data_IF_989137322279
#
_entry.id   IF_989137322279
#
_cell.length_a   1.000
_cell.length_b   1.000
_cell.length_c   1.000
_cell.angle_alpha   90.00
_cell.angle_beta   90.00
_cell.angle_gamma   90.00
#
_symmetry.space_group_name_H-M   'P 1'
#
loop_
_entity.id
_entity.type
_entity.pdbx_description
1 polymer ?
#
# COMPACT_ATOMS: atom_id res chain seq x y z
N UNK A 1 -4.00 2.80 0.69
CA UNK A 1 -5.15 2.72 1.40
C UNK A 1 -5.48 1.88 2.33
N UNK A 2 -6.28 2.02 2.89
CA UNK A 2 -7.33 1.03 4.22
C UNK A 2 -8.31 0.68 4.19
N UNK A 3 -8.82 -0.45 4.19
CA UNK A 3 -10.16 -1.39 4.05
C UNK A 3 -10.10 -2.83 3.79
N UNK A 4 -11.24 -3.12 3.32
CA UNK A 4 -12.02 -4.78 3.71
C UNK A 4 -11.70 -4.68 2.48
N UNK A 5 -10.74 -5.82 2.01
CA UNK A 5 -10.54 -6.22 1.17
C UNK A 5 -12.00 -7.80 0.75
N UNK A 6 -12.95 -7.23 0.79
CA UNK A 6 -14.06 -8.74 0.31
C UNK A 6 -13.28 -9.58 -1.19
N UNK A 7 -13.31 -10.50 -0.61
CA UNK A 7 -12.92 -11.54 -1.49
C UNK A 7 -13.59 -12.85 -1.97
N UNK A 8 -14.85 -12.96 -2.54
CA UNK A 8 -15.80 -14.07 -2.80
C UNK A 8 -15.15 -14.87 -3.55
N UNK A 9 -15.50 -16.03 -4.59
CA UNK A 9 -15.15 -17.06 -5.41
C UNK A 9 -15.27 -16.05 -6.49
N UNK A 10 -15.75 -15.54 -6.75
CA UNK A 10 -15.93 -14.37 -8.77
C UNK A 10 -14.91 -13.42 -8.00
N UNK A 11 -14.93 -12.49 -7.10
CA UNK A 11 -15.20 -10.92 -6.97
C UNK A 11 -13.62 -10.42 -5.93
N UNK A 12 -12.48 -9.77 -6.10
CA UNK A 12 -12.08 -9.42 -4.98
C UNK A 12 -11.86 -7.91 -5.30
N UNK A 13 -12.96 -7.30 -4.26
CA UNK A 13 -13.26 -5.52 -3.95
C UNK A 13 -12.46 -5.60 -2.73
N UNK A 14 -11.78 -3.97 -2.83
CA UNK A 14 -11.12 -3.34 -1.97
C UNK A 14 -12.37 -2.33 -1.20
N UNK A 15 -12.97 -2.32 -0.30
CA UNK A 15 -13.70 -1.37 0.06
C UNK A 15 -13.07 -0.43 1.17
N UNK A 16 -12.51 1.16 1.12
CA UNK A 16 -11.75 1.38 1.12
C UNK A 16 -12.67 2.10 2.49
N UNK A 17 -11.90 2.38 3.27
CA UNK A 17 -12.14 2.88 5.09
C UNK A 17 -11.39 4.35 4.97
N UNK A 18 -10.44 4.31 4.29
CA UNK A 18 -10.26 5.75 4.40
C UNK A 18 -8.87 5.73 4.30
N UNK A 19 -7.90 7.05 3.65
CA UNK A 19 -6.35 7.19 3.45
C UNK A 19 -5.87 7.70 4.78
N UNK A 20 -5.04 7.05 5.32
CA UNK A 20 -3.88 7.63 6.47
C UNK A 20 -3.28 9.27 5.85
N UNK A 21 -3.74 10.04 6.68
CA UNK A 21 -2.56 11.94 6.52
C UNK A 21 -0.88 11.39 6.91
N UNK A 22 -0.39 11.52 5.75
CA UNK A 22 0.93 11.34 5.69
C UNK A 22 1.77 12.84 6.12
N UNK A 23 2.47 12.91 7.12
CA UNK A 23 3.19 13.91 7.82
C UNK A 23 4.78 13.60 7.38
N UNK A 24 4.83 12.32 7.26
CA UNK A 24 6.67 11.92 6.48
C UNK A 24 6.09 10.95 5.28
N UNK A 25 7.44 11.29 4.55
CA UNK A 25 7.55 10.43 3.66
C UNK A 25 8.00 8.52 3.79
N UNK A 26 6.76 7.49 3.03
CA UNK A 26 7.45 6.82 3.46
C UNK A 26 7.74 5.96 2.68
N UNK A 27 8.78 5.37 2.91
CA UNK A 27 9.87 4.74 2.01
C UNK A 27 9.35 3.13 1.37
N UNK A 28 9.49 3.35 -0.39
CA UNK A 28 8.99 1.90 -0.92
C UNK A 28 10.39 1.70 -1.45
N UNK A 29 9.86 0.32 -1.94
CA UNK A 29 10.90 -0.65 -2.35
C UNK A 29 10.00 -0.58 -4.26
N UNK A 30 11.02 0.07 -5.32
CA UNK A 30 10.50 -0.48 -6.41
C UNK A 30 11.43 -2.30 -7.00
N UNK A 31 10.58 -3.24 -7.60
CA UNK A 31 10.94 -3.93 -7.95
C UNK A 31 10.42 -4.14 -9.84
N UNK A 32 11.07 -4.27 -10.06
CA UNK A 32 11.02 -4.42 -11.87
C UNK A 32 10.47 -5.79 -12.64
N UNK A 33 9.44 -5.89 -13.43
CA UNK A 33 8.93 -7.31 -13.85
C UNK A 33 9.02 -7.06 -15.28
N UNK A 34 9.17 -7.90 -16.44
CA UNK A 34 8.81 -8.16 -17.06
C UNK A 34 7.43 -8.64 -17.52
N UNK A 35 6.50 -7.99 -18.45
CA UNK A 35 5.47 -8.21 -18.86
C UNK A 35 5.49 -9.88 -19.20
N UNK A 36 4.16 -10.40 -19.19
CA UNK A 36 3.83 -11.87 -19.85
C UNK A 36 2.60 -11.59 -20.51
N UNK A 37 1.96 -12.59 -21.03
CA UNK A 37 0.78 -12.97 -21.51
C UNK A 37 -0.33 -12.27 -20.97
N UNK A 38 -0.23 -12.84 -19.61
CA UNK A 38 -1.67 -12.66 -18.85
C UNK A 38 -1.36 -11.42 -18.41
N UNK A 39 -0.44 -10.39 -17.77
CA UNK A 39 0.25 -9.43 -17.43
C UNK A 39 -0.66 -7.99 -18.76
N UNK A 40 -0.04 -8.36 -19.77
CA UNK A 40 -0.34 -7.49 -21.06
C UNK A 40 -2.28 -7.60 -21.52
N UNK A 41 -2.73 -8.82 -21.26
CA UNK A 41 -4.32 -9.36 -21.07
C UNK A 41 -5.24 -8.51 -20.13
N UNK A 42 -4.28 -8.15 -18.57
CA UNK A 42 -4.89 -7.69 -17.57
C UNK A 42 -4.36 -5.95 -17.91
N UNK A 43 -3.55 -5.68 -18.49
CA UNK A 43 -3.39 -4.51 -18.80
C UNK A 43 -4.45 -4.01 -19.95
N UNK A 44 -4.62 -4.77 -20.58
CA UNK A 44 -5.59 -3.79 -22.33
C UNK A 44 -6.57 -4.00 -21.57
N UNK A 45 -7.28 -5.05 -20.87
CA UNK A 45 -8.65 -4.87 -20.70
C UNK A 45 -8.93 -3.65 -19.38
N UNK A 46 -7.84 -3.17 -18.32
CA UNK A 46 -8.18 -1.84 -17.85
C UNK A 46 -8.26 -0.63 -18.55
N UNK A 47 -7.18 -0.66 -19.57
CA UNK A 47 -6.66 0.72 -20.23
C UNK A 47 -8.17 0.88 -21.24
N UNK A 48 -8.85 0.21 -21.10
CA UNK A 48 -9.69 0.32 -21.83
C UNK A 48 -11.10 1.43 -21.06
N UNK A 49 -10.73 1.18 -19.44
CA UNK A 49 -11.46 1.86 -18.56
C UNK A 49 -10.65 3.41 -18.11
N UNK A 50 -9.71 3.25 -18.64
CA UNK A 50 -9.13 4.70 -18.05
C UNK A 50 -8.07 5.53 -19.57
N UNK A 51 -8.61 6.56 -19.47
CA UNK A 51 -7.48 7.34 -20.64
C UNK A 51 -6.50 7.90 -20.05
N UNK A 52 -5.13 6.96 -20.67
CA UNK A 52 -3.69 7.74 -20.51
C UNK A 52 -2.84 7.91 -21.27
N UNK A 53 -1.93 8.73 -21.42
CA UNK A 53 -1.37 9.26 -22.20
C UNK A 53 0.04 8.71 -23.10
N UNK A 54 0.29 7.19 -22.57
CA UNK A 54 0.68 6.14 -23.29
C UNK A 54 0.44 5.02 -23.86
N UNK A 55 0.36 4.37 -24.66
CA UNK A 55 0.33 3.36 -25.21
C UNK A 55 1.62 2.18 -24.98
N UNK A 56 1.02 0.47 -24.75
CA UNK A 56 1.96 -0.37 -24.66
C UNK A 56 1.92 -1.83 -25.43
N UNK A 57 2.76 -2.01 -26.51
CA UNK A 57 2.63 -2.72 -27.41
C UNK A 57 2.87 -3.75 -27.26
N UNK A 58 2.90 -5.08 -26.61
CA UNK A 58 3.50 -6.44 -26.69
C UNK A 58 3.38 -7.32 -27.72
N UNK A 59 4.86 -7.66 -28.08
CA UNK A 59 4.96 -9.10 -28.69
C UNK A 59 5.89 -9.90 -28.30
N UNK A 60 5.29 -11.11 -28.15
CA UNK A 60 6.07 -11.91 -27.15
C UNK A 60 7.76 -12.49 -27.54
N UNK A 61 7.77 -12.10 -28.96
CA UNK A 61 9.19 -12.30 -29.11
C UNK A 61 10.22 -11.32 -29.38
N UNK A 62 9.57 -9.93 -28.85
CA UNK A 62 10.33 -9.17 -28.73
C UNK A 62 11.68 -9.23 -27.65
N UNK A 63 12.92 -9.19 -28.45
CA UNK A 63 14.10 -9.19 -27.14
C UNK A 63 14.65 -8.29 -25.99
N UNK A 64 13.25 -7.16 -25.90
CA UNK A 64 13.49 -6.54 -25.07
C UNK A 64 11.92 -6.46 -24.44
N UNK A 65 11.68 -7.10 -23.52
CA UNK A 65 9.99 -7.16 -22.82
C UNK A 65 9.93 -6.14 -22.21
N UNK A 66 8.64 -5.33 -22.23
CA UNK A 66 8.40 -4.68 -21.51
C UNK A 66 8.12 -4.77 -19.91
N UNK A 67 8.71 -3.62 -19.32
CA UNK A 67 8.45 -4.03 -17.91
C UNK A 67 7.27 -2.85 -17.69
N UNK A 68 6.84 -3.16 -16.44
CA UNK A 68 6.07 -2.87 -14.99
C UNK A 68 6.57 -2.85 -13.62
N UNK A 69 6.42 -1.79 -12.57
CA UNK A 69 7.13 -1.50 -11.40
C UNK A 69 5.85 -2.08 -10.44
N UNK A 70 6.33 -3.42 -9.56
CA UNK A 70 5.94 -3.25 -8.68
C UNK A 70 6.27 -2.64 -7.44
N UNK A 71 5.46 -1.81 -6.89
CA UNK A 71 5.79 -0.77 -5.64
C UNK A 71 5.54 -1.14 -4.30
N UNK A 72 6.50 -1.86 -3.30
CA UNK A 72 6.09 -2.26 -1.97
C UNK A 72 6.71 -1.47 -1.01
N UNK A 73 5.42 -1.09 0.12
CA UNK A 73 6.15 -0.49 1.47
C UNK A 73 7.22 -0.79 2.02
N UNK A 74 8.47 -0.61 1.94
CA UNK A 74 9.32 -0.96 2.53
C UNK A 74 9.79 -0.53 4.36
N UNK A 75 9.25 0.27 4.11
CA UNK A 75 9.35 1.48 5.87
C UNK A 75 7.85 1.14 6.42
N UNK A 76 7.60 0.24 6.83
CA UNK A 76 6.58 -0.24 8.08
C UNK A 76 6.63 0.82 9.49
N UNK A 77 7.78 0.63 9.84
CA UNK A 77 7.94 1.53 10.90
C UNK A 77 7.50 3.26 10.95
N UNK A 78 7.86 3.71 9.89
CA UNK A 78 7.19 5.53 9.83
C UNK A 78 5.84 4.86 9.75
N UNK A 79 5.13 4.06 8.23
CA UNK A 79 3.67 4.41 8.46
C UNK A 79 3.11 3.75 9.63
N UNK A 80 3.54 3.14 10.51
CA UNK A 80 3.14 2.78 12.01
C UNK A 80 2.99 4.05 12.88
N UNK A 81 4.13 4.60 12.44
CA UNK A 81 4.34 5.88 13.38
C UNK A 81 3.21 6.96 13.09
N UNK A 82 3.03 6.84 11.32
CA UNK A 82 1.78 7.93 11.08
C UNK A 82 0.60 7.44 11.27
N UNK A 83 0.24 6.25 11.31
CA UNK A 83 -0.83 5.72 11.30
C UNK A 83 -1.52 5.74 12.88
N UNK A 84 -0.38 6.08 13.77
CA UNK A 84 -0.31 6.13 15.28
C UNK A 84 -0.60 7.49 15.90
N UNK A 85 -0.10 8.30 14.94
CA UNK A 85 -0.28 9.99 15.35
C UNK A 85 -1.86 10.56 15.77
N UNK A 86 -2.34 11.32 16.20
CA UNK A 86 -3.05 12.41 16.39
C UNK A 86 -3.81 12.38 15.37
N UNK A 87 -2.89 12.71 13.92
CA UNK A 87 -3.95 13.04 13.23
C UNK A 87 -4.76 11.89 12.36
N UNK A 88 -4.64 10.42 12.46
CA UNK A 88 -5.23 9.74 12.02
C UNK A 88 -5.79 8.88 13.20
N UNK A 89 -6.40 9.69 14.63
CA UNK A 89 -6.88 8.74 15.44
C UNK A 89 -8.76 8.39 15.43
N UNK A 90 -8.64 8.90 14.18
CA UNK A 90 -10.21 8.26 13.99
C UNK A 90 -10.20 7.07 12.88
N UNK A 91 -9.35 7.64 12.24
CA UNK A 91 -9.07 6.38 10.96
C UNK A 91 -8.45 5.10 11.89
N UNK A 92 -7.50 5.42 12.94
CA UNK A 92 -7.17 4.14 13.50
C UNK A 92 -8.14 3.72 14.71
N UNK A 93 -9.20 4.60 15.00
CA UNK A 93 -10.40 3.94 15.78
C UNK A 93 -12.04 3.11 14.67
N UNK A 94 -11.48 3.42 13.94
CA UNK A 94 -12.31 2.47 12.83
C UNK A 94 -11.32 1.25 12.83
N UNK A 95 -10.17 1.31 12.33
CA UNK A 95 -9.26 -0.06 12.14
C UNK A 95 -9.53 -0.92 13.09
N UNK A 96 -8.99 0.10 14.59
CA UNK A 96 -9.30 -1.20 15.90
C UNK A 96 -10.77 -1.55 15.92
N UNK A 97 -11.88 -0.90 15.72
CA UNK A 97 -12.89 -1.97 15.62
C UNK A 97 -13.34 -2.41 14.27
N UNK A 98 -12.39 -2.45 13.38
CA UNK A 98 -12.92 -3.28 12.55
C UNK A 98 -11.69 -4.32 11.71
N UNK A 99 -11.93 -6.10 12.38
CA UNK A 99 -10.73 -7.00 12.55
C UNK A 99 -10.72 -7.50 11.01
N UNK A 100 -11.21 -6.92 10.11
CA UNK A 100 -11.25 -7.16 8.60
C UNK A 100 -10.19 -6.45 7.93
N UNK A 101 -10.22 -4.67 8.56
CA UNK A 101 -9.36 -3.60 7.80
C UNK A 101 -7.78 -4.42 7.50
N UNK A 102 -7.53 -3.87 6.65
CA UNK A 102 -6.17 -4.41 5.83
C UNK A 102 -5.82 -3.24 4.97
N UNK A 103 -3.94 -3.44 4.91
CA UNK A 103 -3.60 -1.98 4.12
C UNK A 103 -3.35 -2.57 2.85
N UNK A 104 -3.22 -1.41 1.55
CA UNK A 104 -3.03 -1.78 0.51
C UNK A 104 -1.20 -1.77 0.56
N UNK A 105 -0.61 -3.02 0.71
CA UNK A 105 0.73 -3.04 1.07
C UNK A 105 1.80 -2.82 0.03
N UNK A 106 1.31 -3.43 -1.12
CA UNK A 106 1.97 -3.53 -2.56
C UNK A 106 1.15 -3.40 -3.72
N UNK A 107 1.56 -2.52 -4.80
CA UNK A 107 1.20 -2.78 -5.94
C UNK A 107 1.74 -3.31 -7.41
N UNK A 108 1.28 -3.51 -8.25
CA UNK A 108 1.95 -3.85 -9.76
C UNK A 108 1.27 -2.58 -10.62
N UNK A 109 2.20 -1.52 -11.04
CA UNK A 109 1.74 -0.84 -11.46
C UNK A 109 2.53 -0.75 -12.68
N UNK A 110 1.78 -0.06 -13.82
CA UNK A 110 2.22 -0.23 -15.37
C UNK A 110 2.63 1.56 -15.70
N UNK A 111 3.64 1.91 -16.06
CA UNK A 111 3.65 3.75 -16.39
C UNK A 111 4.57 3.20 -17.76
N UNK A 112 4.95 4.48 -18.02
CA UNK A 112 5.38 4.94 -19.20
C UNK A 112 6.98 4.36 -19.30
N UNK A 113 7.63 3.93 -20.29
CA UNK A 113 9.28 3.33 -20.02
C UNK A 113 9.94 4.47 -19.51
N UNK A 114 9.73 5.72 -19.79
CA UNK A 114 10.48 7.02 -19.40
C UNK A 114 10.55 6.92 -17.64
N UNK A 115 9.13 6.73 -16.97
CA UNK A 115 8.74 7.01 -16.06
C UNK A 115 9.74 5.26 -14.99
N UNK A 116 9.66 4.03 -15.70
CA UNK A 116 10.09 2.95 -15.67
C UNK A 116 11.86 3.16 -15.35
N UNK A 117 12.32 4.17 -16.53
CA UNK A 117 13.90 4.36 -16.43
C UNK A 117 14.29 5.57 -15.26
N UNK A 118 13.04 6.25 -14.91
CA UNK A 118 13.23 6.95 -13.76
C UNK A 118 13.32 6.01 -12.98
N UNK A 119 12.51 5.50 -11.98
CA UNK A 119 12.54 4.56 -10.69
C UNK A 119 13.80 3.73 -10.81
N UNK A 120 14.23 3.36 -11.68
CA UNK A 120 15.79 2.24 -12.42
C UNK A 120 16.79 3.25 -11.73
N UNK A 121 16.54 4.97 -11.98
CA UNK A 121 18.05 5.37 -11.83
C UNK A 121 18.10 6.29 -10.38
N UNK A 122 16.95 6.10 -9.55
CA UNK A 122 16.78 6.48 -8.57
C UNK A 122 17.42 6.27 -7.29
N UNK A 123 17.71 7.25 -6.25
CA UNK A 123 18.26 6.70 -4.97
C UNK A 123 17.49 6.35 -3.75
N UNK A 124 15.76 6.79 -4.36
CA UNK A 124 14.74 6.21 -3.66
C UNK A 124 13.51 6.50 -3.95
N UNK A 125 12.54 5.90 -3.35
CA UNK A 125 10.92 6.06 -4.25
C UNK A 125 10.36 6.15 -2.55
N UNK A 126 9.37 7.20 -2.45
CA UNK A 126 8.44 7.45 -1.90
C UNK A 126 7.64 7.31 -1.67
N UNK A 127 6.29 7.11 -0.73
CA UNK A 127 4.98 7.50 -1.04
C UNK A 127 4.36 8.30 -0.04
N UNK A 128 3.63 9.84 -0.40
CA UNK A 128 3.67 10.79 0.24
C UNK A 128 2.04 11.28 -0.18
N UNK A 129 1.58 12.27 0.25
CA UNK A 129 0.56 13.24 -0.09
C UNK A 129 0.84 14.62 -0.75
N UNK A 130 0.15 15.29 -1.71
CA UNK A 130 0.13 16.51 -2.35
C UNK A 130 -0.54 17.28 -0.71
N UNK A 131 -0.32 18.96 -1.25
CA UNK A 131 -1.25 19.85 -0.45
C UNK A 131 -2.93 19.27 -0.41
N UNK A 132 -3.45 18.41 -1.18
CA UNK A 132 -4.87 18.00 -1.12
C UNK A 132 -4.87 16.59 -0.58
N UNK A 133 -3.80 16.33 0.11
CA UNK A 133 -4.04 14.76 0.58
C UNK A 133 -4.05 13.57 -0.04
N UNK A 134 -3.98 13.90 -1.50
CA UNK A 134 -4.01 13.15 -2.67
C UNK A 134 -2.92 11.95 -2.34
N UNK A 135 -2.84 10.78 -2.17
CA UNK A 135 -1.14 9.69 -2.81
C UNK A 135 -0.45 10.21 -3.66
N UNK A 136 0.61 10.52 -3.99
CA UNK A 136 1.75 10.76 -4.80
C UNK A 136 3.12 9.95 -4.52
N UNK A 137 3.65 9.44 -5.34
CA UNK A 137 4.89 8.74 -5.43
C UNK A 137 6.32 9.62 -5.87
N UNK A 138 7.35 9.67 -4.59
CA UNK A 138 8.05 10.80 -5.07
C UNK A 138 9.35 10.03 -5.13
N UNK A 139 10.03 10.15 -6.71
CA UNK A 139 11.70 9.71 -7.39
C UNK A 139 12.37 10.82 -6.93
N UNK A 140 13.20 10.34 -5.63
CA UNK A 140 14.79 11.02 -5.37
C UNK A 140 15.74 10.44 -5.93
N UNK A 141 16.50 11.59 -7.07
CA UNK A 141 17.53 11.38 -7.71
C UNK A 141 18.28 12.31 -7.50
N UNK A 142 19.63 12.44 -6.76
CA UNK A 142 20.74 13.89 -6.92
C UNK A 142 20.25 14.72 -6.17
N UNK A 143 19.72 14.86 -5.27
CA UNK A 143 18.70 15.85 -4.50
C UNK A 143 17.48 16.41 -5.54
N UNK A 144 17.10 15.98 -6.60
CA UNK A 144 15.95 16.15 -7.18
C UNK A 144 14.77 15.00 -6.75
N UNK A 145 13.75 15.66 -7.02
CA UNK A 145 12.65 15.08 -6.25
C UNK A 145 11.56 15.36 -7.56
N UNK A 146 11.26 13.80 -8.16
CA UNK A 146 10.30 13.97 -9.25
C UNK A 146 8.92 13.47 -8.69
N UNK A 147 7.64 13.95 -8.96
CA UNK A 147 6.13 13.61 -8.57
C UNK A 147 5.97 12.97 -9.50
N UNK A 148 5.42 11.56 -9.37
CA UNK A 148 4.07 11.10 -9.97
C UNK A 148 2.71 10.67 -9.47
N UNK A 149 1.96 10.59 -9.80
CA UNK A 149 0.88 9.92 -9.62
C UNK A 149 0.22 9.07 -10.40
N UNK A 150 -0.64 8.50 -9.24
CA UNK A 150 -1.02 7.22 -9.54
C UNK A 150 -1.71 6.98 -11.04
N UNK A 151 -2.42 8.02 -11.47
CA UNK A 151 -3.64 8.27 -12.84
C UNK A 151 -2.25 8.50 -13.90
N UNK A 152 -0.65 8.45 -13.80
CA UNK A 152 -0.11 8.41 -14.76
C UNK A 152 0.44 6.62 -15.24
N UNK A 153 -0.45 6.08 -14.29
CA UNK A 153 0.02 4.92 -14.95
C UNK A 153 -1.59 3.82 -14.66
N UNK A 154 -1.54 2.51 -14.96
CA UNK A 154 -2.52 1.72 -14.43
C UNK A 154 -2.01 0.70 -13.34
N UNK A 155 -2.83 0.47 -12.20
CA UNK A 155 -2.75 -0.45 -11.13
C UNK A 155 -2.86 -2.08 -11.68
N UNK A 156 -2.46 -3.04 -11.94
CA UNK A 156 -2.44 -4.56 -12.41
C UNK A 156 -3.17 -5.11 -11.63
N UNK A 157 -2.74 -5.03 -9.85
CA UNK A 157 -3.51 -5.65 -9.19
C UNK A 157 -2.14 -4.92 -7.71
N UNK A 158 -2.80 -5.62 -7.13
CA UNK A 158 -2.02 -5.19 -5.44
C UNK A 158 -2.46 -6.29 -4.59
N UNK A 159 -1.17 -6.35 -3.08
CA UNK A 159 -1.58 -7.28 -2.32
C UNK A 159 -2.09 -6.51 -1.41
N UNK A 160 -2.29 -6.80 0.00
CA UNK A 160 -2.47 -6.08 1.14
C UNK A 160 -2.12 -6.88 2.19
N UNK A 161 -1.53 -6.27 3.52
CA UNK A 161 -1.23 -6.49 4.57
C UNK A 161 -2.46 -6.37 5.62
N UNK A 162 -2.29 -7.13 6.80
CA UNK A 162 -3.03 -6.96 8.01
C UNK A 162 -2.39 -6.28 9.01
N UNK A 163 -2.95 -5.37 9.81
CA UNK A 163 -2.73 -5.04 10.93
C UNK A 163 -2.34 -5.76 12.93
N UNK A 164 -1.50 -5.03 13.40
CA UNK A 164 -1.14 -6.60 14.63
C UNK A 164 -1.45 -5.10 15.55
N UNK A 165 -1.98 -5.41 16.46
CA UNK A 165 -2.02 -4.76 17.31
C UNK A 165 -1.45 -5.59 19.06
N UNK A 166 -0.71 -4.00 19.86
CA UNK A 166 0.04 -4.29 21.06
C UNK A 166 -1.35 -3.45 22.19
N UNK A 167 -0.75 -3.22 23.45
CA UNK A 167 -0.18 -2.06 24.40
C UNK A 167 0.60 -1.45 24.65
N UNK A 168 -0.02 -0.29 24.46
CA UNK A 168 1.12 1.01 24.72
C UNK A 168 1.12 1.38 26.43
N UNK A 169 2.26 1.77 26.69
CA UNK A 169 2.50 2.36 27.82
C UNK A 169 1.94 2.35 28.75
N UNK A 170 0.58 3.19 28.49
CA UNK A 170 -0.63 3.82 28.81
C UNK A 170 -1.96 2.35 29.24
N UNK A 171 -1.56 0.95 28.54
CA UNK A 171 -2.35 -0.02 28.42
C UNK A 171 -3.59 0.16 27.62
N UNK A 172 -3.04 1.07 26.38
CA UNK A 172 -4.23 1.65 25.51
C UNK A 172 -4.27 0.41 24.30
N UNK A 173 -5.09 0.05 23.60
CA UNK A 173 -4.57 -0.63 21.82
C UNK A 173 -4.00 0.07 21.23
N UNK A 174 -3.01 0.06 20.58
CA UNK A 174 -1.68 0.95 19.61
C UNK A 174 -1.50 -0.36 18.64
N UNK A 175 -1.45 0.32 16.98
CA UNK A 175 -1.14 -0.47 15.91
C UNK A 175 0.84 -0.66 16.42
N UNK A 176 0.96 -1.85 16.26
CA UNK A 176 2.64 -2.38 16.53
C UNK A 176 3.34 -3.02 15.37
N UNK A 177 2.71 -3.55 14.77
CA UNK A 177 3.25 -4.15 13.30
C UNK A 177 2.20 -4.41 12.23
N UNK A 178 3.04 -4.33 10.70
CA UNK A 178 2.03 -5.11 9.75
C UNK A 178 2.96 -6.06 9.14
N UNK A 179 1.64 -7.16 9.32
CA UNK A 179 2.37 -8.39 9.00
C UNK A 179 1.95 -9.06 7.68
N UNK A 180 2.02 -9.99 6.70
CA UNK A 180 1.42 -10.50 5.68
C UNK A 180 -0.33 -10.76 5.74
N UNK A 181 -0.97 -10.66 4.91
CA UNK A 181 -2.61 -10.99 5.22
C UNK A 181 -2.67 -12.60 5.40
N UNK A 182 -3.09 -13.37 6.23
CA UNK A 182 -3.28 -14.49 6.86
C UNK A 182 -1.88 -15.02 7.50
N UNK A 183 -1.01 -14.13 7.69
CA UNK A 183 0.33 -14.74 8.91
C UNK A 183 -0.21 -14.34 10.16
N UNK A 184 0.05 -15.00 11.12
CA UNK A 184 -0.14 -14.71 12.58
C UNK A 184 1.02 -13.89 13.12
N UNK A 185 0.43 -12.98 13.85
CA UNK A 185 0.80 -11.98 14.51
C UNK A 185 2.08 -12.19 15.32
N UNK A 186 3.21 -11.73 15.68
CA UNK A 186 4.26 -12.65 16.12
C UNK A 186 4.10 -12.15 17.95
N UNK A 187 4.38 -12.92 19.09
CA UNK A 187 4.45 -12.61 20.06
C UNK A 187 3.39 -12.78 20.83
N UNK A 188 3.12 -11.50 21.24
CA UNK A 188 1.54 -11.11 22.52
C UNK A 188 0.82 -10.36 21.12
N UNK A 189 1.20 -10.04 20.43
CA UNK A 189 0.13 -9.14 19.28
C UNK A 189 -0.87 -10.21 19.02
N UNK A 190 -1.70 -9.34 18.61
CA UNK A 190 -3.27 -9.90 18.11
C UNK A 190 -3.48 -9.13 17.03
N UNK A 191 -4.27 -9.51 15.89
CA UNK A 191 -4.85 -9.49 14.75
C UNK A 191 -6.31 -8.38 15.32
N UNK A 192 -7.04 -8.59 16.48
CA UNK A 192 -8.20 -7.92 16.79
C UNK A 192 -7.77 -7.49 18.04
N UNK A 193 -7.39 -5.68 18.03
CA UNK A 193 -6.80 -4.99 18.91
C UNK A 193 -7.83 -5.25 20.10
N UNK A 194 -9.52 -5.01 19.76
CA UNK A 194 -10.61 -4.73 20.68
C UNK A 194 -10.54 -5.80 21.66
N UNK A 195 -9.83 -6.73 21.42
CA UNK A 195 -9.71 -8.01 22.71
C UNK A 195 -8.87 -8.07 23.56
N UNK A 196 -7.57 -6.48 23.27
CA UNK A 196 -6.61 -6.00 24.78
C UNK A 196 -7.51 -5.14 25.56
N UNK A 197 -8.67 -4.46 24.97
CA UNK A 197 -9.64 -3.66 25.69
C UNK A 197 -10.46 -4.77 27.05
N UNK A 198 -10.38 -6.14 26.80
CA UNK A 198 -11.32 -6.70 27.55
C UNK A 198 -10.74 -6.93 28.31
N UNK A 199 -9.14 -7.75 28.18
CA UNK A 199 -8.02 -8.07 28.91
C UNK A 199 -8.07 -7.17 30.27
N UNK A 200 -7.77 -5.39 30.01
CA UNK A 200 -7.82 -4.69 30.64
C UNK A 200 -8.92 -4.97 32.02
N UNK A 201 -9.96 -5.22 31.80
CA UNK A 201 -11.02 -5.22 32.70
C UNK A 201 -11.26 -6.41 33.44
N UNK A 202 -10.81 -7.07 33.31
CA UNK A 202 -10.67 -8.80 34.26
C UNK A 202 -9.81 -8.45 35.10
N UNK A 203 -9.32 -7.67 36.03
CA UNK A 203 -7.84 -7.09 36.58
C UNK A 203 -8.53 -6.05 37.48
N UNK A 204 -9.85 -5.50 37.46
CA UNK A 204 -10.01 -4.45 38.11
C UNK A 204 -10.94 -4.75 39.38
N UNK A 205 -10.09 -5.34 40.51
CA UNK A 205 -10.77 -5.46 42.03
C UNK A 205 -11.52 -4.31 42.16
#
# INVERSE_FOLDING_TARGET
MIGDLDATVTTKEFQTIGLPSLATKIRLQPIFKSFNALDYKAYTKLKKQESLGFEINYVDSLPNKLEYVRLRLQDKSTLLSELNSAKNETLRNQILNNKRADIVSQIDWVISEMNIQQLKAADAVYLSQNVNGIPIILISKDDQITELRFSDGVVLSYDVSQFCWGLNYKNEPELMAISEKGSSCTGTLKRNGTKLKKEKNLFKY
#
